data_IF_727532843063
#
_entry.id   IF_727532843063
#
_cell.length_a   1.000
_cell.length_b   1.000
_cell.length_c   1.000
_cell.angle_alpha   90.00
_cell.angle_beta   90.00
_cell.angle_gamma   90.00
#
_symmetry.space_group_name_H-M   'P 1'
#
loop_
_entity.id
_entity.type
_entity.pdbx_description
1 polymer ?
#
# COMPACT_ATOMS: atom_id res chain seq x y z
N UNK A 1 -4.16 -30.98 23.17
CA UNK A 1 -5.29 -31.36 21.95
C UNK A 1 -6.49 -30.80 22.13
N UNK A 2 -7.71 -30.14 22.60
CA UNK A 2 -8.65 -29.61 22.61
C UNK A 2 -8.51 -28.00 22.90
N UNK A 3 -7.61 -27.63 23.89
CA UNK A 3 -6.76 -25.98 23.71
C UNK A 3 -5.87 -25.77 22.67
N UNK A 4 -5.36 -26.78 21.60
CA UNK A 4 -4.92 -25.98 20.48
C UNK A 4 -5.31 -25.68 19.33
N UNK A 5 -6.50 -26.89 19.24
CA UNK A 5 -7.63 -27.17 18.24
C UNK A 5 -8.60 -25.16 18.44
N UNK A 6 -9.05 -24.90 19.81
CA UNK A 6 -9.91 -24.09 19.98
C UNK A 6 -8.52 -22.41 19.50
N UNK A 7 -7.24 -22.54 19.92
CA UNK A 7 -6.53 -21.82 19.68
C UNK A 7 -6.43 -21.46 18.30
N UNK A 8 -6.24 -22.50 17.38
CA UNK A 8 -5.97 -22.67 15.81
C UNK A 8 -7.29 -22.10 15.02
N UNK A 9 -8.64 -22.43 15.58
CA UNK A 9 -10.06 -22.02 15.44
C UNK A 9 -9.41 -20.47 15.66
N UNK A 10 -9.58 -19.93 16.61
CA UNK A 10 -9.26 -17.95 16.95
C UNK A 10 -8.22 -17.76 16.34
N UNK A 11 -7.42 -18.51 15.69
CA UNK A 11 -6.46 -17.37 14.55
C UNK A 11 -6.63 -17.80 13.42
N UNK A 12 -7.36 -18.99 13.07
CA UNK A 12 -7.93 -19.00 11.28
C UNK A 12 -9.25 -17.85 11.31
N UNK A 13 -9.87 -17.98 12.56
CA UNK A 13 -11.32 -16.95 12.52
C UNK A 13 -10.66 -15.43 12.59
N UNK A 14 -9.98 -14.92 13.43
CA UNK A 14 -9.31 -13.65 13.37
C UNK A 14 -8.81 -12.56 11.81
N UNK A 15 -8.16 -14.56 11.22
CA UNK A 15 -7.30 -13.94 10.07
C UNK A 15 -8.29 -13.70 9.13
N UNK A 16 -9.33 -14.61 9.38
CA UNK A 16 -10.49 -14.45 8.79
C UNK A 16 -11.24 -13.44 7.93
N UNK A 17 -11.14 -12.67 9.44
CA UNK A 17 -12.03 -11.38 9.54
C UNK A 17 -11.78 -10.45 9.37
N UNK A 18 -10.00 -10.16 9.50
CA UNK A 18 -8.96 -9.02 9.18
C UNK A 18 -8.91 -9.09 7.42
N UNK A 19 -8.97 -10.41 6.67
CA UNK A 19 -8.50 -10.48 5.57
C UNK A 19 -10.48 -9.82 4.90
N UNK A 20 -11.21 -10.30 5.64
CA UNK A 20 -12.61 -9.33 4.64
C UNK A 20 -12.90 -7.96 4.63
N UNK A 21 -11.88 -7.66 5.16
CA UNK A 21 -12.01 -6.17 5.28
C UNK A 21 -11.34 -5.43 3.65
N UNK A 22 -10.34 -5.90 2.85
CA UNK A 22 -9.74 -5.81 1.62
C UNK A 22 -10.80 -5.59 1.15
N UNK A 23 -11.20 -5.06 -0.30
CA UNK A 23 -11.59 -4.93 -1.76
C UNK A 23 -10.77 -6.30 -2.40
N UNK A 24 -11.87 -6.23 -3.38
CA UNK A 24 -11.29 -7.69 -4.19
C UNK A 24 -9.98 -6.82 -5.43
N UNK A 25 -9.82 -5.51 -5.92
CA UNK A 25 -9.40 -4.74 -6.47
C UNK A 25 -8.07 -4.60 -5.41
N UNK A 26 -7.94 -4.43 -4.29
CA UNK A 26 -6.94 -4.54 -3.26
C UNK A 26 -6.69 -6.00 -3.35
N UNK A 27 -6.97 -6.93 -3.16
CA UNK A 27 -6.88 -8.15 -3.31
C UNK A 27 -5.58 -8.61 -4.49
N UNK A 28 -6.31 -8.20 -5.46
CA UNK A 28 -5.82 -8.51 -6.75
C UNK A 28 -4.63 -7.63 -7.15
N UNK A 29 -4.53 -6.36 -6.55
CA UNK A 29 -3.24 -5.44 -6.38
C UNK A 29 -1.50 -6.10 -5.70
N UNK A 30 -2.31 -6.82 -4.42
CA UNK A 30 -1.67 -7.07 -3.68
C UNK A 30 -1.33 -9.16 -4.11
N UNK A 31 -1.63 -9.56 -5.09
CA UNK A 31 -1.83 -10.64 -6.18
C UNK A 31 -0.14 -10.47 -6.95
N UNK A 32 -0.63 -9.24 -7.75
CA UNK A 32 0.69 -9.42 -8.90
C UNK A 32 1.52 -8.47 -7.99
N UNK A 33 1.76 -7.78 -6.62
CA UNK A 33 2.82 -7.48 -6.47
C UNK A 33 3.24 -7.74 -4.34
N UNK A 34 3.88 -8.85 -4.61
CA UNK A 34 4.15 -9.37 -3.23
C UNK A 34 4.91 -8.92 -2.61
N UNK A 35 5.83 -8.49 -2.60
CA UNK A 35 6.30 -6.97 -1.76
C UNK A 35 5.59 -5.40 -2.05
N UNK A 36 5.81 -5.00 -1.02
CA UNK A 36 5.33 -4.13 0.02
C UNK A 36 5.39 -3.04 -1.35
N UNK A 37 6.71 -2.64 -1.60
CA UNK A 37 7.13 -1.54 -2.36
C UNK A 37 7.86 -1.94 -3.70
N UNK A 38 7.62 -1.67 -4.91
CA UNK A 38 8.57 -1.33 -6.06
C UNK A 38 10.01 -1.35 -5.96
N UNK A 39 10.29 -0.38 -4.89
CA UNK A 39 11.65 0.04 -4.95
C UNK A 39 11.93 0.98 -3.72
N UNK A 40 13.10 1.30 -3.07
CA UNK A 40 13.43 2.02 -2.25
C UNK A 40 13.08 3.32 -2.37
N UNK A 41 12.90 3.88 -3.20
CA UNK A 41 12.50 5.62 -3.81
C UNK A 41 10.35 5.16 -3.80
N UNK A 42 9.98 4.13 -3.80
CA UNK A 42 8.66 4.26 -3.62
C UNK A 42 8.42 3.95 -1.78
N UNK A 43 9.17 3.29 -1.05
CA UNK A 43 9.12 3.27 0.29
C UNK A 43 9.24 4.77 0.82
N UNK A 44 10.36 5.34 0.25
CA UNK A 44 10.80 6.88 0.84
C UNK A 44 9.44 7.87 0.22
N UNK A 45 8.96 7.37 -0.95
CA UNK A 45 8.12 8.61 -0.87
C UNK A 45 6.49 8.06 -0.21
N UNK A 46 5.76 6.54 -0.23
CA UNK A 46 4.97 6.41 1.15
C UNK A 46 5.47 7.11 1.98
N UNK A 47 6.96 6.99 3.05
CA UNK A 47 6.65 7.70 4.00
C UNK A 47 6.90 9.27 3.67
N UNK A 48 6.74 9.41 3.19
CA UNK A 48 6.34 11.26 3.01
C UNK A 48 4.97 11.45 2.57
N UNK A 49 4.42 10.69 2.12
CA UNK A 49 3.55 10.93 1.51
C UNK A 49 2.03 10.70 2.49
N UNK A 50 2.44 9.70 3.47
CA UNK A 50 1.28 8.99 4.65
C UNK A 50 0.17 9.59 4.54
N UNK A 51 -0.79 8.93 4.74
CA UNK A 51 -2.40 9.05 4.74
C UNK A 51 -2.21 9.98 5.96
N UNK A 52 -3.17 11.47 5.81
CA UNK A 52 -3.43 12.20 6.86
C UNK A 52 -2.67 13.26 7.13
N UNK A 53 -1.21 13.64 6.07
CA UNK A 53 -0.17 14.38 5.83
C UNK A 53 -1.00 15.48 4.63
N UNK A 54 -0.36 16.63 4.28
CA UNK A 54 -0.32 17.17 3.22
C UNK A 54 0.86 16.56 2.11
N UNK A 55 -0.06 16.08 0.89
CA UNK A 55 0.97 15.56 -0.51
C UNK A 55 2.18 16.34 -0.68
N UNK A 56 3.05 15.77 -1.06
CA UNK A 56 4.33 16.62 -1.09
C UNK A 56 5.24 15.46 -2.11
N UNK A 57 4.79 15.73 -3.37
CA UNK A 57 4.84 15.30 -4.66
C UNK A 57 5.41 16.20 -5.90
N UNK A 58 6.71 15.72 -6.23
CA UNK A 58 7.57 16.32 -7.38
C UNK A 58 7.35 15.81 -8.67
N UNK A 59 7.68 16.34 -10.00
CA UNK A 59 7.77 15.68 -10.92
C UNK A 59 8.74 14.65 -11.24
N UNK A 60 9.83 14.85 -10.36
CA UNK A 60 11.11 13.50 -10.08
C UNK A 60 10.00 12.34 -9.72
N UNK A 61 9.37 12.84 -8.59
CA UNK A 61 8.44 11.39 -8.00
C UNK A 61 7.43 10.90 -9.05
N UNK A 62 7.20 11.72 -9.86
CA UNK A 62 6.15 11.24 -11.07
C UNK A 62 6.83 10.36 -12.08
N UNK A 63 7.75 10.55 -12.52
CA UNK A 63 8.64 10.29 -13.16
C UNK A 63 9.36 8.80 -13.01
N UNK A 64 9.66 8.70 -11.67
CA UNK A 64 10.39 7.46 -11.04
C UNK A 64 8.92 6.64 -10.63
N UNK A 65 8.06 7.04 -10.34
CA UNK A 65 6.73 6.29 -10.15
C UNK A 65 6.98 5.23 -11.51
N UNK A 66 6.59 6.49 -12.48
CA UNK A 66 5.93 5.76 -13.95
C UNK A 66 7.24 4.61 -14.22
N UNK A 67 8.64 4.87 -13.88
CA UNK A 67 9.55 4.15 -14.48
C UNK A 67 9.74 2.62 -14.00
N UNK A 68 8.98 2.79 -12.45
CA UNK A 68 9.74 1.60 -11.33
C UNK A 68 8.12 0.97 -11.42
N UNK A 69 7.04 1.63 -12.08
CA UNK A 69 5.75 0.90 -11.71
C UNK A 69 5.14 0.60 -10.66
N UNK A 70 5.19 1.92 -10.23
CA UNK A 70 5.23 2.17 -8.47
C UNK A 70 3.18 1.78 -8.69
N UNK A 71 2.75 0.64 -7.55
CA UNK A 71 1.18 0.46 -6.93
C UNK A 71 1.17 0.73 -5.64
N UNK A 72 -0.46 0.61 -5.35
CA UNK A 72 -1.10 0.99 -4.29
C UNK A 72 -2.08 1.82 -4.36
N UNK A 73 -2.05 2.68 -3.53
CA UNK A 73 -3.50 3.51 -3.34
C UNK A 73 -2.75 4.50 -3.66
N UNK A 74 -3.55 5.53 -4.36
CA UNK A 74 -3.34 6.51 -5.94
C UNK A 74 -3.58 7.70 -4.33
N UNK A 75 -1.93 8.90 -4.47
CA UNK A 75 -2.34 10.01 -4.40
C UNK A 75 -2.32 11.17 -5.55
N UNK A 76 -3.54 12.00 -5.15
CA UNK A 76 -4.20 13.05 -6.39
C UNK A 76 -4.00 14.11 -5.77
N UNK A 77 -2.97 14.91 -6.67
CA UNK A 77 -2.56 16.09 -6.51
C UNK A 77 -2.90 16.91 -7.95
N UNK A 78 -3.51 18.18 -7.93
CA UNK A 78 -3.31 18.72 -8.54
C UNK A 78 -2.54 19.58 -9.05
N UNK A 79 -2.04 20.35 -10.69
CA UNK A 79 -0.80 20.35 -11.11
C UNK A 79 0.16 21.47 -10.32
N UNK A 80 -0.87 22.33 -9.79
CA UNK A 80 -0.73 23.71 -8.87
C UNK A 80 -0.14 23.30 -7.87
N UNK A 81 -0.46 21.80 -7.12
CA UNK A 81 0.36 21.74 -5.89
C UNK A 81 1.77 20.44 -6.24
N UNK A 82 2.01 20.54 -7.28
CA UNK A 82 3.44 19.41 -7.78
C UNK A 82 4.19 20.67 -7.76
N UNK A 83 5.46 20.06 -6.56
CA UNK A 83 6.65 20.73 -6.22
C UNK A 83 7.62 21.15 -7.55
N UNK A 84 7.60 21.84 -7.85
CA UNK A 84 9.29 22.23 -8.55
C UNK A 84 10.37 22.21 -7.92
N UNK A 85 11.13 20.90 -8.45
CA UNK A 85 12.32 20.38 -7.88
C UNK A 85 13.73 20.36 -8.88
#
# INVERSE_FOLDING_TARGET
MRRDRLHALAIVTTALLTAACASSEEWTTWKEHPSHFASGEHLAFSLRNRSGAPARVTREDIALARSQGWWGKPITVSTEQILEK
#
